data_IF_455090516709
#
_entry.id   IF_455090516709
#
_cell.length_a   1.000
_cell.length_b   1.000
_cell.length_c   1.000
_cell.angle_alpha   90.00
_cell.angle_beta   90.00
_cell.angle_gamma   90.00
#
_symmetry.space_group_name_H-M   'P 1'
#
loop_
_entity.id
_entity.type
_entity.pdbx_description
1 polymer ?
#
# COMPACT_ATOMS: atom_id res chain seq x y z
N UNK A 1 7.17 -15.53 13.90
CA UNK A 1 8.20 -14.48 14.22
C UNK A 1 7.78 -13.11 13.93
N UNK A 2 7.95 -11.84 14.85
CA UNK A 2 7.11 -10.51 14.80
C UNK A 2 7.01 -10.21 13.54
N UNK A 3 8.33 -10.18 12.63
CA UNK A 3 8.63 -9.42 11.51
C UNK A 3 8.42 -9.73 10.33
N UNK A 4 7.36 -11.77 10.28
CA UNK A 4 7.57 -12.29 9.56
C UNK A 4 6.69 -11.41 8.03
N UNK A 5 5.54 -11.10 8.76
CA UNK A 5 4.55 -10.31 7.42
C UNK A 5 4.98 -9.29 6.81
N UNK A 6 5.86 -8.51 7.21
CA UNK A 6 6.11 -7.46 7.17
C UNK A 6 7.19 -7.46 6.08
N UNK A 7 8.33 -8.40 6.42
CA UNK A 7 9.54 -9.10 4.92
C UNK A 7 8.66 -9.59 4.07
N UNK A 8 7.61 -10.17 4.20
CA UNK A 8 6.51 -10.50 3.46
C UNK A 8 6.10 -9.91 1.92
N UNK A 9 5.46 -8.66 2.91
CA UNK A 9 4.31 -7.75 2.46
C UNK A 9 5.15 -7.04 1.34
N UNK A 10 6.50 -6.40 2.03
CA UNK A 10 7.20 -5.33 1.53
C UNK A 10 7.97 -5.92 0.20
N UNK A 11 8.78 -7.24 0.45
CA UNK A 11 9.14 -7.83 -0.99
C UNK A 11 8.09 -8.71 -1.80
N UNK A 12 6.98 -8.79 -1.56
CA UNK A 12 5.92 -8.69 -2.32
C UNK A 12 5.68 -7.29 -3.56
N UNK A 13 5.46 -6.33 -2.94
CA UNK A 13 5.57 -4.99 -3.46
C UNK A 13 6.82 -4.69 -4.41
N UNK A 14 8.08 -5.09 -3.74
CA UNK A 14 9.10 -4.32 -4.56
C UNK A 14 9.32 -5.66 -5.82
N UNK A 15 9.06 -6.70 -5.60
CA UNK A 15 9.00 -8.11 -6.82
C UNK A 15 7.63 -7.26 -7.93
N UNK A 16 6.84 -7.22 -7.68
CA UNK A 16 5.87 -6.59 -8.24
C UNK A 16 5.92 -5.57 -9.27
N UNK A 17 6.47 -4.34 -8.22
CA UNK A 17 7.63 -3.11 -9.16
C UNK A 17 8.51 -3.47 -9.74
N UNK A 18 8.83 -4.64 -9.83
CA UNK A 18 9.82 -4.98 -11.07
C UNK A 18 9.70 -5.71 -11.68
N UNK A 19 8.05 -6.38 -11.92
CA UNK A 19 7.63 -6.77 -12.63
C UNK A 19 7.74 -8.72 -12.64
N UNK A 20 8.46 -9.11 -11.33
CA UNK A 20 8.58 -10.44 -11.02
C UNK A 20 7.55 -11.13 -10.59
N UNK A 21 5.78 -10.76 -11.23
CA UNK A 21 4.56 -10.98 -10.91
C UNK A 21 4.74 -12.40 -10.42
N UNK A 22 5.23 -13.18 -10.76
CA UNK A 22 5.32 -14.82 -10.18
C UNK A 22 5.60 -15.07 -8.60
N UNK A 23 6.46 -14.42 -8.43
CA UNK A 23 7.51 -14.44 -7.17
C UNK A 23 6.83 -13.34 -5.99
N UNK A 24 5.97 -12.02 -6.77
CA UNK A 24 5.12 -11.28 -5.92
C UNK A 24 3.47 -11.91 -5.64
N UNK A 25 3.06 -12.70 -6.54
CA UNK A 25 1.88 -13.26 -6.33
C UNK A 25 2.14 -14.11 -5.28
N UNK A 26 3.08 -15.28 -5.35
CA UNK A 26 3.06 -16.12 -4.31
C UNK A 26 3.12 -15.95 -2.70
N UNK A 27 4.07 -14.57 -2.54
CA UNK A 27 4.19 -14.08 -1.58
C UNK A 27 2.91 -13.21 -0.87
N UNK A 28 2.12 -12.67 -1.93
CA UNK A 28 1.25 -12.13 -1.60
C UNK A 28 0.13 -13.26 -1.11
N UNK A 29 -0.16 -14.15 -2.03
CA UNK A 29 -0.60 -15.54 -1.24
C UNK A 29 0.08 -15.85 -0.24
N UNK A 30 1.03 -16.15 0.45
CA UNK A 30 1.08 -16.57 1.53
C UNK A 30 0.62 -16.09 2.44
N UNK A 31 1.08 -14.23 2.49
CA UNK A 31 0.36 -13.54 3.19
C UNK A 31 -1.36 -13.48 3.53
N UNK A 32 -2.10 -13.36 2.59
CA UNK A 32 -3.48 -13.97 2.69
C UNK A 32 -3.91 -15.25 3.59
N UNK A 33 -2.83 -15.87 2.90
CA UNK A 33 -3.51 -17.39 3.75
C UNK A 33 -3.19 -17.12 5.59
N UNK A 34 -2.20 -16.17 5.59
CA UNK A 34 -1.56 -16.19 6.75
C UNK A 34 -2.81 -15.60 7.69
N UNK A 35 -3.38 -14.30 7.09
CA UNK A 35 -3.99 -13.37 7.74
C UNK A 35 -5.52 -13.79 7.62
N UNK A 36 -5.93 -14.92 6.82
CA UNK A 36 -7.39 -15.38 6.55
C UNK A 36 -7.31 -16.90 7.48
N UNK A 37 -5.83 -17.27 8.02
CA UNK A 37 -6.31 -18.53 9.20
C UNK A 37 -7.21 -17.99 10.13
N UNK A 38 -8.20 -19.18 10.81
CA UNK A 38 -8.92 -18.61 11.94
C UNK A 38 -8.18 -18.91 13.35
N UNK A 39 -7.35 -19.56 13.51
CA UNK A 39 -6.59 -19.27 14.99
C UNK A 39 -4.88 -19.02 14.58
N UNK A 40 -4.67 -18.00 15.53
CA UNK A 40 -3.03 -17.64 15.56
C UNK A 40 -2.92 -16.35 14.77
N UNK A 41 -3.82 -16.19 13.56
CA UNK A 41 -3.82 -15.01 12.82
C UNK A 41 -3.22 -13.69 13.56
N UNK A 42 -2.33 -13.55 13.29
CA UNK A 42 -1.55 -12.06 13.45
C UNK A 42 -3.00 -10.94 12.23
N UNK A 43 -3.45 -9.89 13.44
CA UNK A 43 -4.22 -8.76 12.41
C UNK A 43 -3.31 -8.26 11.25
N UNK A 44 -4.56 -7.66 10.28
CA UNK A 44 -3.17 -6.54 9.44
C UNK A 44 -2.40 -5.65 9.57
N UNK A 45 -1.37 -5.69 10.22
CA UNK A 45 -1.26 -4.10 10.56
C UNK A 45 -0.63 -3.05 9.21
N UNK A 46 0.74 -2.41 9.64
CA UNK A 46 0.91 -1.52 8.62
C UNK A 46 1.72 -2.41 7.00
N UNK A 47 2.01 -3.24 7.52
CA UNK A 47 2.04 -4.59 6.21
C UNK A 47 0.53 -4.68 4.98
N UNK A 48 -0.54 -4.10 5.68
CA UNK A 48 -1.53 -4.01 4.62
C UNK A 48 -1.26 -2.78 3.67
N UNK A 49 -0.43 -2.06 3.80
CA UNK A 49 -0.16 -1.12 2.77
C UNK A 49 0.20 -1.45 1.85
N UNK A 50 1.82 -2.28 2.46
CA UNK A 50 2.73 -2.89 0.91
C UNK A 50 2.03 -4.05 0.57
N UNK A 51 1.10 -4.68 0.97
CA UNK A 51 0.24 -5.88 0.28
C UNK A 51 -0.82 -5.04 -0.58
N UNK A 52 -1.02 -4.23 -0.18
CA UNK A 52 -2.58 -3.48 -0.98
C UNK A 52 -1.74 -3.02 -2.29
N UNK A 53 -0.25 -2.50 -2.23
CA UNK A 53 0.25 -1.84 -3.75
C UNK A 53 0.56 -3.33 -4.11
N UNK A 54 1.19 -4.01 -3.79
CA UNK A 54 1.43 -5.60 -4.54
C UNK A 54 0.31 -5.69 -5.31
N UNK A 55 -0.65 -6.04 -4.60
CA UNK A 55 -1.62 -6.63 -5.07
C UNK A 55 -2.63 -6.18 -5.95
N UNK A 56 -2.13 -4.61 -6.25
CA UNK A 56 -3.01 -3.62 -7.22
C UNK A 56 -1.38 -3.60 -8.51
N UNK A 57 -0.86 -3.68 -7.96
CA UNK A 57 0.51 -4.15 -9.17
C UNK A 57 0.05 -5.05 -10.33
N UNK A 58 -0.37 -6.10 -9.05
CA UNK A 58 -1.18 -7.54 -9.63
C UNK A 58 -2.08 -7.93 -10.33
N UNK A 59 -3.11 -6.69 -10.49
CA UNK A 59 -4.28 -6.45 -11.07
C UNK A 59 -5.44 -7.61 -9.52
N UNK A 60 -5.00 -7.75 -8.59
CA UNK A 60 -5.71 -8.71 -7.64
C UNK A 60 -6.33 -7.83 -6.03
N UNK A 61 -6.47 -6.28 -6.77
CA UNK A 61 -7.15 -5.40 -5.29
C UNK A 61 -8.33 -5.96 -4.88
N UNK A 62 -8.80 -6.64 -5.10
CA UNK A 62 -9.99 -6.86 -4.39
C UNK A 62 -9.85 -8.00 -3.42
N UNK A 63 -8.65 -8.96 -3.96
CA UNK A 63 -8.80 -9.81 -2.78
C UNK A 63 -8.50 -9.42 -1.31
N UNK A 64 -8.15 -8.51 -0.85
CA UNK A 64 -8.21 -7.54 0.46
C UNK A 64 -9.56 -7.51 1.60
N UNK A 65 -10.59 -8.09 0.71
CA UNK A 65 -11.89 -7.94 0.60
C UNK A 65 -12.38 -9.42 1.54
N UNK A 66 -11.51 -10.60 0.94
CA UNK A 66 -11.56 -11.55 2.17
C UNK A 66 -10.61 -11.64 3.20
N UNK A 67 -9.96 -10.87 3.71
CA UNK A 67 -9.50 -10.31 4.77
C UNK A 67 -10.51 -9.52 5.71
N UNK A 68 -10.95 -8.27 5.19
CA UNK A 68 -11.87 -8.02 6.70
C UNK A 68 -13.20 -8.62 6.89
N UNK A 69 -13.54 -9.98 6.36
CA UNK A 69 -13.97 -10.80 6.37
C UNK A 69 -13.95 -11.53 7.90
N UNK A 70 -12.86 -11.10 8.22
CA UNK A 70 -12.23 -12.40 9.14
C UNK A 70 -12.38 -11.48 10.78
N UNK A 71 -13.38 -10.48 10.88
CA UNK A 71 -13.38 -9.49 12.11
C UNK A 71 -12.02 -9.08 13.00
N UNK A 72 -10.81 -9.45 12.52
CA UNK A 72 -9.96 -8.97 13.15
C UNK A 72 -9.15 -7.99 12.28
N UNK A 73 -9.48 -6.40 12.37
CA UNK A 73 -9.10 -5.34 11.98
C UNK A 73 -8.54 -4.74 12.83
N UNK A 74 -7.75 -3.88 11.82
CA UNK A 74 -6.99 -2.87 12.44
C UNK A 74 -7.18 -1.57 12.09
N UNK A 75 -6.59 -0.47 12.19
CA UNK A 75 -7.44 0.66 11.67
C UNK A 75 -6.39 0.93 10.26
N UNK A 76 -5.49 0.34 10.08
CA UNK A 76 -4.64 -0.10 8.60
C UNK A 76 -5.48 -0.77 7.52
N UNK A 77 -6.18 -2.16 7.66
CA UNK A 77 -6.89 -2.54 6.85
C UNK A 77 -7.91 -1.69 6.00
N UNK A 78 -8.74 -1.17 6.43
CA UNK A 78 -9.49 -0.08 5.85
C UNK A 78 -8.78 0.58 4.62
N UNK A 79 -8.00 1.27 5.28
CA UNK A 79 -6.83 2.33 4.69
C UNK A 79 -6.56 1.79 3.71
N UNK A 80 -5.65 0.48 4.21
CA UNK A 80 -5.10 -0.15 2.77
C UNK A 80 -5.97 -0.50 1.61
N UNK A 81 -7.28 -0.95 2.33
CA UNK A 81 -8.62 -0.93 0.96
C UNK A 81 -8.29 0.11 0.35
N UNK A 82 -9.00 1.12 0.86
CA UNK A 82 -9.25 2.40 -0.01
C UNK A 82 -8.14 2.30 -0.97
N UNK A 83 -6.82 2.41 -0.53
CA UNK A 83 -5.90 2.72 -1.17
C UNK A 83 -6.20 1.67 -2.82
N UNK A 84 -5.79 0.49 -2.56
CA UNK A 84 -6.60 -0.46 -3.40
C UNK A 84 -7.06 -0.58 -4.11
N UNK A 85 -8.45 0.36 -3.99
CA UNK A 85 -10.08 0.31 -4.90
C UNK A 85 -9.33 1.83 -5.27
N UNK A 86 -8.48 2.43 -5.39
CA UNK A 86 -8.35 3.58 -5.96
C UNK A 86 -9.28 5.08 -5.85
N UNK A 87 -9.53 4.62 -4.59
CA UNK A 87 -10.40 5.81 -3.05
C UNK A 87 -9.14 6.68 -2.61
N UNK A 88 -7.98 7.28 -2.98
CA UNK A 88 -7.15 7.80 -2.72
C UNK A 88 -7.46 8.71 -1.43
N UNK A 89 -8.00 9.88 -1.95
CA UNK A 89 -8.43 11.23 -0.92
C UNK A 89 -8.89 10.15 0.28
N UNK A 90 -10.00 9.32 0.31
CA UNK A 90 -10.57 8.27 1.79
C UNK A 90 -9.28 7.82 2.54
N UNK A 91 -8.39 7.43 1.22
CA UNK A 91 -6.85 6.54 2.21
C UNK A 91 -6.17 7.53 2.96
N UNK A 92 -5.99 8.82 2.24
CA UNK A 92 -5.30 9.42 2.81
C UNK A 92 -5.85 10.45 3.94
N UNK A 93 -7.27 10.04 4.43
CA UNK A 93 -7.82 10.68 5.51
C UNK A 93 -7.54 9.59 6.28
N UNK A 94 -7.58 8.42 6.04
CA UNK A 94 -7.77 7.18 7.17
C UNK A 94 -5.71 7.19 7.58
N UNK A 95 -4.99 7.19 6.64
CA UNK A 95 -3.80 7.73 7.10
C UNK A 95 -3.24 8.37 8.08
N UNK A 96 -3.47 9.76 7.60
CA UNK A 96 -3.56 11.20 8.55
C UNK A 96 -4.34 10.86 10.16
N UNK A 97 -5.07 9.69 10.20
CA UNK A 97 -6.11 9.32 11.34
C UNK A 97 -4.75 8.55 12.26
N UNK A 98 -4.79 7.66 11.54
CA UNK A 98 -3.41 6.83 12.10
C UNK A 98 -2.35 6.93 12.65
N UNK A 99 -1.96 8.73 11.81
CA UNK A 99 -0.42 9.70 11.89
C UNK A 99 0.38 8.70 11.13
N UNK A 100 0.06 8.02 9.95
CA UNK A 100 1.26 7.78 8.99
C UNK A 100 1.68 8.96 8.04
N UNK A 101 2.04 9.71 8.22
CA UNK A 101 2.77 10.36 7.75
C UNK A 101 3.36 10.18 6.15
N UNK A 102 4.00 9.13 5.94
CA UNK A 102 4.48 8.46 4.71
C UNK A 102 3.53 7.87 3.51
N UNK A 103 2.31 7.26 4.09
CA UNK A 103 0.98 6.62 3.56
C UNK A 103 0.12 7.77 3.27
N UNK A 104 0.05 8.69 4.34
CA UNK A 104 -0.72 9.77 3.57
C UNK A 104 -0.11 10.88 2.20
N UNK A 105 0.79 11.12 2.89
CA UNK A 105 1.62 11.72 1.47
C UNK A 105 1.20 10.83 -0.02
N UNK A 106 1.66 9.48 0.01
CA UNK A 106 1.46 8.46 -0.69
C UNK A 106 0.18 8.30 -1.33
N UNK A 107 -1.07 8.09 -1.01
CA UNK A 107 -2.54 8.30 -1.22
C UNK A 107 -2.88 9.94 -1.71
N UNK A 108 -2.64 10.88 -1.05
CA UNK A 108 -2.36 12.27 -2.00
C UNK A 108 -1.52 12.38 -2.98
N UNK A 109 -0.50 11.99 -3.15
CA UNK A 109 0.00 11.93 -4.34
C UNK A 109 -1.10 11.53 -5.71
N UNK A 110 -1.52 9.93 -5.12
CA UNK A 110 -1.87 9.21 -6.28
C UNK A 110 -3.65 9.88 -6.54
N UNK A 111 -3.77 10.83 -5.53
CA UNK A 111 -5.49 10.81 -5.44
C UNK A 111 -5.32 12.57 -6.70
N UNK A 112 -4.33 13.47 -6.15
CA UNK A 112 -3.89 14.64 -7.25
C UNK A 112 -3.33 14.28 -8.10
N UNK A 113 -3.13 13.28 -8.60
CA UNK A 113 -2.67 12.58 -9.91
C UNK A 113 -3.97 12.38 -10.88
N UNK A 114 -4.94 11.32 -9.93
CA UNK A 114 -6.33 11.05 -10.39
C UNK A 114 -6.82 12.21 -10.93
N UNK A 115 -7.17 13.30 -9.65
CA UNK A 115 -8.51 14.57 -9.73
C UNK A 115 -7.68 15.63 -10.60
N UNK A 116 -6.11 15.31 -10.67
CA UNK A 116 -5.72 16.79 -11.54
C UNK A 116 -5.13 17.63 -10.25
N UNK A 117 -5.54 17.44 -9.53
CA UNK A 117 -5.29 18.44 -8.40
C UNK A 117 -3.79 18.66 -7.50
N UNK A 118 -3.21 19.75 -8.61
CA UNK A 118 -1.33 20.60 -8.28
C UNK A 118 -1.18 20.59 -7.08
N UNK A 119 -2.28 21.58 -6.46
CA UNK A 119 -1.61 21.25 -4.72
C UNK A 119 -1.56 20.14 -4.19
N UNK A 120 -2.26 19.25 -3.87
CA UNK A 120 -2.08 17.70 -3.58
C UNK A 120 -0.85 16.83 -3.64
N UNK A 121 -0.48 16.99 -5.22
CA UNK A 121 0.37 16.60 -5.79
C UNK A 121 2.09 17.38 -5.33
N UNK A 122 1.73 18.56 -5.27
CA UNK A 122 2.96 19.58 -4.81
C UNK A 122 3.01 19.10 -3.36
N UNK A 123 2.51 19.26 -2.38
CA UNK A 123 2.54 19.14 -0.76
C UNK A 123 3.00 17.39 -0.77
N UNK A 124 2.68 16.42 -1.56
CA UNK A 124 3.08 15.13 -1.17
C UNK A 124 4.54 14.48 -1.73
N UNK A 125 5.09 15.68 -2.62
CA UNK A 125 6.19 15.43 -3.23
C UNK A 125 7.29 16.45 -2.54
N UNK A 126 6.92 17.69 -2.34
CA UNK A 126 7.32 17.88 -0.97
C UNK A 126 8.17 17.85 0.61
N UNK A 127 7.21 16.59 0.78
CA UNK A 127 7.55 15.77 1.59
C UNK A 127 8.17 14.57 1.65
N UNK A 128 8.30 13.81 0.12
CA UNK A 128 8.72 12.85 0.07
C UNK A 128 10.73 13.55 -0.25
N UNK A 129 10.67 15.04 -0.99
CA UNK A 129 11.76 15.27 -1.61
C UNK A 129 12.88 15.80 -0.09
N UNK A 130 11.99 16.17 1.43
CA UNK A 130 12.35 16.11 2.59
C UNK A 130 12.87 15.01 3.06
N UNK A 131 12.43 14.15 2.94
CA UNK A 131 12.69 12.74 3.66
C UNK A 131 13.48 11.88 2.91
N UNK A 132 14.03 12.60 1.71
CA UNK A 132 14.84 11.82 0.76
C UNK A 132 14.47 10.68 -0.14
N UNK A 133 13.17 10.42 -0.26
CA UNK A 133 12.62 9.23 -1.09
C UNK A 133 12.20 9.53 -2.61
N UNK A 134 13.44 9.14 -3.33
CA UNK A 134 13.55 10.22 -4.81
C UNK A 134 13.24 9.59 -5.31
N UNK A 135 13.04 7.94 -5.30
CA UNK A 135 11.95 6.61 -6.11
C UNK A 135 10.52 7.27 -6.22
N UNK A 136 9.85 8.16 -5.49
CA UNK A 136 8.22 8.94 -5.38
C UNK A 136 8.65 10.07 -5.91
N UNK A 137 9.33 10.67 -6.44
CA UNK A 137 9.76 11.87 -7.16
C UNK A 137 9.47 11.66 -8.70
N UNK A 138 9.05 10.57 -8.62
CA UNK A 138 9.44 10.36 -10.48
C UNK A 138 10.61 10.29 -10.78
N UNK A 139 11.06 9.49 -11.52
CA UNK A 139 12.23 10.14 -12.91
C UNK A 139 12.58 10.97 -13.33
N UNK A 140 13.31 11.98 -13.41
CA UNK A 140 13.57 13.00 -14.09
C UNK A 140 13.03 12.33 -15.52
N UNK A 141 12.09 13.09 -16.33
CA UNK A 141 12.46 12.89 -18.04
C UNK A 141 13.55 13.35 -18.78
N UNK A 142 14.67 12.46 -18.63
CA UNK A 142 16.07 12.25 -19.19
C UNK A 142 15.47 11.98 -20.59
N UNK A 143 15.44 12.46 -21.82
CA UNK A 143 15.02 11.68 -22.89
C UNK A 143 15.99 11.39 -23.15
N UNK A 144 15.72 9.90 -23.74
CA UNK A 144 16.55 9.04 -25.10
C UNK A 144 15.21 8.32 -26.04
#
# INVERSE_FOLDING_TARGET
PWFLNQAIAFRARVLAQLGDSDEAGALADELLAIWTRAEGATAPGYDAVDLAIALTELGRAGELDRVAASNRTTRWLPAAIALAEGRFGEAARLFREIGSVPDEAYAQLLDGRKTGDQGEVRSALDFYRRVGASSLLGAPVEGR
#
